data_IF_794079284091
#
_entry.id   IF_794079284091
#
_cell.length_a   1.000
_cell.length_b   1.000
_cell.length_c   1.000
_cell.angle_alpha   90.00
_cell.angle_beta   90.00
_cell.angle_gamma   90.00
#
_symmetry.space_group_name_H-M   'P 1'
#
loop_
_entity.id
_entity.type
_entity.pdbx_description
1 polymer ?
#
# COMPACT_ATOMS: atom_id res chain seq x y z
N UNK A 1 1.83 19.25 24.33
CA UNK A 1 0.59 18.77 23.96
C UNK A 1 1.27 17.56 23.31
N UNK A 2 1.25 15.91 23.84
CA UNK A 2 1.90 14.51 22.69
C UNK A 2 1.55 14.93 22.03
N UNK A 3 3.33 14.41 21.00
CA UNK A 3 2.72 13.94 19.46
C UNK A 3 2.29 13.25 18.92
N UNK A 4 1.12 13.63 17.64
CA UNK A 4 0.69 12.69 17.34
C UNK A 4 1.19 11.73 16.40
N UNK A 5 0.81 10.48 16.61
CA UNK A 5 1.37 9.06 15.70
C UNK A 5 1.04 8.84 14.46
N UNK A 6 1.78 8.68 13.42
CA UNK A 6 1.38 9.37 11.74
C UNK A 6 0.94 7.86 10.81
N UNK A 7 -0.18 7.78 10.34
CA UNK A 7 -0.66 6.70 9.82
C UNK A 7 -1.02 6.83 8.26
N UNK A 8 -0.23 6.67 7.11
CA UNK A 8 -0.27 6.93 5.52
C UNK A 8 -1.16 5.60 5.20
N UNK A 9 -2.34 6.32 4.77
CA UNK A 9 -3.14 5.52 4.34
C UNK A 9 -3.13 5.67 2.31
N UNK A 10 -2.82 4.29 1.76
CA UNK A 10 -2.20 4.99 0.32
C UNK A 10 -3.93 4.98 -0.46
N UNK A 11 -4.61 5.63 -1.11
CA UNK A 11 -6.04 5.41 -1.67
C UNK A 11 -5.65 4.76 -3.47
N UNK A 12 -6.54 4.25 -3.60
CA UNK A 12 -6.93 3.27 -5.08
C UNK A 12 -7.57 4.64 -5.50
N UNK A 13 -6.64 5.25 -6.64
CA UNK A 13 -7.70 6.21 -7.69
C UNK A 13 -8.34 4.74 -8.58
N UNK A 14 -9.28 4.74 -8.54
CA UNK A 14 -9.81 3.89 -9.77
C UNK A 14 -9.90 4.60 -11.00
N UNK A 15 -9.37 4.44 -12.73
CA UNK A 15 -9.63 5.28 -13.56
C UNK A 15 -10.45 3.78 -14.39
N UNK A 16 -11.98 4.10 -13.99
CA UNK A 16 -12.62 3.59 -15.39
C UNK A 16 -12.74 4.61 -16.14
N UNK A 17 -12.21 4.17 -17.31
CA UNK A 17 -12.31 5.57 -18.39
C UNK A 17 -13.87 5.62 -18.76
N UNK A 18 -14.60 6.95 -18.43
CA UNK A 18 -15.72 7.08 -18.95
C UNK A 18 -15.78 6.66 -20.24
N UNK A 19 -16.26 5.57 -20.91
CA UNK A 19 -16.60 5.12 -22.05
C UNK A 19 -17.75 3.57 -22.02
N UNK A 20 -19.16 4.20 -21.56
CA UNK A 20 -20.17 3.59 -21.34
C UNK A 20 -21.36 4.07 -21.08
N UNK A 21 -22.24 5.13 -21.16
CA UNK A 21 -23.23 5.90 -20.44
C UNK A 21 -24.35 4.52 -21.23
N UNK A 22 -24.48 4.13 -20.32
CA UNK A 22 -26.24 3.63 -19.69
C UNK A 22 -26.35 2.22 -18.59
N UNK A 23 -26.12 2.48 -17.55
CA UNK A 23 -27.36 1.73 -16.50
C UNK A 23 -27.42 2.86 -15.45
N UNK A 24 -28.00 3.04 -14.23
CA UNK A 24 -28.23 3.86 -13.71
C UNK A 24 -28.27 3.31 -12.25
N UNK A 25 -27.66 2.71 -11.69
CA UNK A 25 -27.84 1.93 -10.59
C UNK A 25 -26.60 2.41 -8.88
N UNK A 26 -27.29 3.52 -7.77
CA UNK A 26 -26.39 4.62 -7.28
C UNK A 26 -25.71 3.57 -5.93
N UNK A 27 -25.91 2.64 -5.54
CA UNK A 27 -25.55 1.80 -4.65
C UNK A 27 -24.25 1.05 -4.14
N UNK A 28 -22.98 0.67 -5.25
CA UNK A 28 -21.94 0.59 -4.83
C UNK A 28 -20.81 0.90 -4.59
N UNK A 29 -20.94 2.70 -5.09
CA UNK A 29 -19.89 3.51 -5.39
C UNK A 29 -20.02 3.62 -3.88
N UNK A 30 -20.75 4.41 -3.09
CA UNK A 30 -21.16 4.99 -2.05
C UNK A 30 -20.50 4.59 -1.09
N UNK A 31 -20.70 3.08 -0.43
CA UNK A 31 -20.36 2.19 0.01
C UNK A 31 -18.83 2.13 0.34
N UNK A 32 -18.35 1.94 -0.41
CA UNK A 32 -16.88 1.84 -0.75
C UNK A 32 -16.02 2.59 -0.52
N UNK A 33 -16.45 4.12 -0.42
CA UNK A 33 -15.78 5.28 -0.18
C UNK A 33 -16.31 5.99 1.05
N UNK A 34 -17.97 5.42 1.21
CA UNK A 34 -18.44 6.03 2.98
C UNK A 34 -17.46 5.33 3.91
N UNK A 35 -16.96 3.87 3.69
CA UNK A 35 -16.58 3.32 4.66
C UNK A 35 -15.33 3.53 4.70
N UNK A 36 -14.45 4.09 4.18
CA UNK A 36 -13.21 4.40 4.07
C UNK A 36 -13.04 5.79 5.35
N UNK A 37 -14.20 6.92 4.85
CA UNK A 37 -13.83 8.31 5.90
C UNK A 37 -13.45 8.19 7.47
N UNK A 38 -15.35 6.82 7.39
CA UNK A 38 -15.40 6.49 8.91
C UNK A 38 -14.17 5.85 9.47
N UNK A 39 -13.44 4.94 8.83
CA UNK A 39 -12.09 4.38 9.53
C UNK A 39 -11.22 5.12 9.75
N UNK A 40 -10.82 5.74 8.37
CA UNK A 40 -9.94 6.85 8.62
C UNK A 40 -10.45 7.91 10.33
N UNK A 41 -11.14 8.33 10.73
CA UNK A 41 -11.67 9.16 11.50
C UNK A 41 -12.05 8.57 13.27
N UNK A 42 -11.63 7.06 12.31
CA UNK A 42 -11.99 6.43 13.66
C UNK A 42 -9.99 6.29 14.39
N UNK A 43 -9.40 6.22 13.59
CA UNK A 43 -8.07 6.43 13.70
C UNK A 43 -7.52 7.87 14.51
N UNK A 44 -8.09 8.76 13.38
CA UNK A 44 -7.74 10.18 14.43
C UNK A 44 -8.04 10.54 15.96
N UNK A 45 -9.82 9.99 15.53
CA UNK A 45 -10.11 9.84 17.21
C UNK A 45 -9.55 9.03 17.72
N UNK A 46 -8.72 8.28 17.58
CA UNK A 46 -7.75 7.29 18.69
C UNK A 46 -6.48 8.30 19.04
N UNK A 47 -6.57 9.19 18.51
CA UNK A 47 -4.88 10.45 18.53
C UNK A 47 -3.92 10.34 17.66
N UNK A 48 -4.71 9.49 16.42
CA UNK A 48 -3.50 9.57 14.80
C UNK A 48 -3.48 10.91 14.17
N UNK A 49 -2.43 11.33 13.42
CA UNK A 49 -2.38 11.81 12.59
C UNK A 49 -2.58 11.07 11.21
N UNK A 50 -3.71 10.91 10.77
CA UNK A 50 -3.98 9.89 9.08
C UNK A 50 -3.85 11.08 8.00
N UNK A 51 -3.15 10.63 6.97
CA UNK A 51 -2.65 11.02 5.97
C UNK A 51 -3.57 10.42 4.69
N UNK A 52 -4.33 10.72 3.99
CA UNK A 52 -4.46 10.13 3.29
C UNK A 52 -3.82 10.38 1.78
N UNK A 53 -2.94 9.29 1.08
CA UNK A 53 -2.33 9.79 0.26
C UNK A 53 -2.64 9.49 -1.21
N UNK A 54 -2.50 10.57 -2.36
CA UNK A 54 -2.19 10.12 -3.64
C UNK A 54 -1.28 9.78 -4.11
N UNK A 55 -1.05 8.73 -5.62
CA UNK A 55 -0.10 8.79 -6.11
C UNK A 55 -0.55 8.44 -7.62
N UNK A 56 0.44 9.08 -8.40
CA UNK A 56 0.47 8.92 -9.45
C UNK A 56 -0.05 7.30 -10.36
N UNK A 57 -0.90 7.45 -11.08
CA UNK A 57 -1.41 5.87 -11.52
C UNK A 57 -0.35 5.46 -12.95
N UNK A 58 -0.69 4.40 -13.62
CA UNK A 58 0.22 3.22 -14.07
C UNK A 58 -0.09 4.09 -15.75
N UNK A 59 -1.50 4.70 -15.42
CA UNK A 59 -1.49 5.44 -16.93
C UNK A 59 -1.31 6.49 -17.22
N UNK A 60 -0.66 7.63 -16.12
CA UNK A 60 -0.32 8.67 -15.82
C UNK A 60 1.14 8.39 -15.99
N UNK A 61 1.91 7.54 -15.29
CA UNK A 61 3.26 7.27 -14.84
C UNK A 61 3.77 5.30 -14.48
N UNK A 62 4.69 5.27 -15.32
CA UNK A 62 5.51 3.77 -14.91
C UNK A 62 5.80 3.64 -14.06
N UNK A 63 6.17 2.75 -13.05
CA UNK A 63 6.89 2.65 -12.09
C UNK A 63 8.67 3.35 -12.54
N UNK A 64 9.17 3.73 -11.15
CA UNK A 64 8.51 4.06 -9.84
C UNK A 64 8.37 4.96 -9.66
N UNK A 65 7.32 5.79 -10.17
CA UNK A 65 6.63 6.97 -10.40
C UNK A 65 5.41 6.97 -8.78
N UNK A 66 5.08 5.95 -9.15
CA UNK A 66 3.85 6.08 -7.66
C UNK A 66 4.66 5.28 -6.17
N UNK A 67 5.47 4.51 -6.22
CA UNK A 67 6.38 4.61 -4.83
C UNK A 67 7.44 5.89 -4.65
N UNK A 68 7.98 6.74 -5.38
CA UNK A 68 8.27 7.94 -5.54
C UNK A 68 7.21 8.81 -4.50
N UNK A 69 6.14 9.05 -5.32
CA UNK A 69 4.93 9.89 -4.63
C UNK A 69 4.76 9.53 -3.19
N UNK A 70 4.70 8.43 -3.10
CA UNK A 70 4.39 7.60 -1.12
C UNK A 70 5.21 7.96 -0.48
N UNK A 71 6.77 7.78 -1.08
CA UNK A 71 7.83 8.39 -0.54
C UNK A 71 7.91 9.94 -0.19
N UNK A 72 7.43 10.60 -1.26
CA UNK A 72 7.57 12.28 -1.32
C UNK A 72 6.81 12.39 0.03
N UNK A 73 5.46 11.85 -0.08
CA UNK A 73 4.53 12.14 1.10
C UNK A 73 4.81 12.25 2.69
N UNK A 74 5.66 11.17 2.84
CA UNK A 74 6.47 9.91 3.82
C UNK A 74 7.53 11.77 4.37
N UNK A 75 7.88 11.92 3.38
CA UNK A 75 9.34 12.74 3.68
C UNK A 75 8.40 14.73 4.04
N UNK A 76 7.43 14.75 3.23
CA UNK A 76 6.71 15.80 3.14
C UNK A 76 6.15 16.33 4.69
N UNK A 77 5.59 14.89 4.86
CA UNK A 77 4.21 14.91 6.23
C UNK A 77 5.69 15.18 7.09
N UNK A 78 6.86 14.45 7.38
CA UNK A 78 7.81 14.78 8.52
C UNK A 78 8.86 16.27 8.27
N UNK A 79 8.35 17.03 7.34
CA UNK A 79 9.16 17.97 7.23
C UNK A 79 8.00 18.98 8.18
N UNK A 80 7.06 18.73 7.84
CA UNK A 80 5.67 19.47 8.72
C UNK A 80 5.00 19.18 9.96
N UNK A 81 6.23 18.07 10.44
CA UNK A 81 5.87 17.71 11.86
C UNK A 81 5.58 18.13 13.03
N UNK A 82 6.30 19.93 12.41
CA UNK A 82 5.99 21.00 13.72
C UNK A 82 4.70 21.65 13.62
N UNK A 83 4.47 21.46 12.52
CA UNK A 83 3.34 22.60 11.90
C UNK A 83 2.19 21.59 12.01
N UNK A 84 1.97 19.90 12.47
CA UNK A 84 0.91 19.15 12.48
C UNK A 84 1.37 18.54 13.65
N UNK A 85 1.99 18.74 14.72
CA UNK A 85 2.20 18.23 15.98
C UNK A 85 2.46 16.88 15.64
N UNK A 86 3.31 16.14 14.76
CA UNK A 86 3.28 14.97 14.47
C UNK A 86 4.86 14.80 15.19
N UNK A 87 4.51 13.10 15.55
CA UNK A 87 6.20 12.63 15.97
C UNK A 87 6.76 11.88 14.81
N UNK A 88 7.80 12.76 13.98
CA UNK A 88 8.35 12.03 12.95
C UNK A 88 8.82 10.68 13.10
N UNK A 89 8.81 10.49 14.24
CA UNK A 89 9.84 9.25 14.61
C UNK A 89 8.73 7.87 14.11
N UNK A 90 7.75 7.84 14.26
CA UNK A 90 6.64 7.16 14.70
C UNK A 90 5.46 7.70 13.14
N UNK A 91 5.84 6.53 12.54
CA UNK A 91 4.93 6.61 11.32
C UNK A 91 4.68 4.69 10.51
N UNK A 92 3.93 4.90 10.34
CA UNK A 92 2.99 3.62 9.20
C UNK A 92 2.61 3.57 8.35
N UNK A 93 2.39 3.02 7.38
CA UNK A 93 1.70 2.76 6.08
C UNK A 93 0.93 1.71 6.18
N UNK A 94 -0.65 2.14 5.10
CA UNK A 94 -1.36 1.21 5.50
C UNK A 94 -1.85 1.83 3.74
N UNK A 95 -2.09 0.08 3.17
CA UNK A 95 -2.87 -0.06 1.98
C UNK A 95 -3.46 -1.23 1.60
N UNK A 96 -4.52 -0.78 0.53
CA UNK A 96 -5.22 -2.10 0.16
C UNK A 96 -5.26 -2.22 -1.18
N UNK A 97 -5.05 -3.81 -1.73
CA UNK A 97 -4.96 -4.03 -3.28
C UNK A 97 -3.23 -3.51 -3.59
N UNK A 98 -3.33 -2.92 -5.12
CA UNK A 98 -2.21 -1.24 -5.77
C UNK A 98 -1.54 -0.88 -3.93
N UNK A 99 -2.32 -0.46 -3.33
CA UNK A 99 -2.50 0.55 -2.35
C UNK A 99 -1.57 0.14 -1.29
N UNK A 100 -1.90 -1.88 -1.21
CA UNK A 100 -1.23 -2.46 -0.39
C UNK A 100 0.25 -3.26 -0.93
N UNK A 101 0.31 -3.13 -2.03
CA UNK A 101 1.47 -3.24 -3.13
C UNK A 101 2.55 -1.72 -2.07
N UNK A 102 2.27 -0.92 -2.79
CA UNK A 102 2.82 0.56 -2.31
C UNK A 102 2.99 0.67 -0.59
N UNK A 103 2.18 0.10 0.11
CA UNK A 103 2.40 0.47 1.35
C UNK A 103 3.59 -0.37 2.29
N UNK A 104 3.55 -1.93 1.46
CA UNK A 104 4.25 -2.88 1.79
C UNK A 104 5.81 -2.44 1.08
N UNK A 105 5.50 -2.03 0.08
CA UNK A 105 6.84 -1.58 -0.52
C UNK A 105 7.72 -0.61 0.33
N UNK A 106 6.79 0.55 0.43
CA UNK A 106 7.41 1.48 0.98
C UNK A 106 8.29 0.97 2.38
N UNK A 107 7.30 0.20 3.01
CA UNK A 107 8.21 -0.67 4.59
C UNK A 107 9.43 -1.05 4.57
N UNK A 108 8.94 -1.60 3.54
CA UNK A 108 10.33 -2.50 2.82
C UNK A 108 11.72 -2.18 2.26
N UNK A 109 11.44 -0.80 1.73
CA UNK A 109 12.41 -0.21 1.01
C UNK A 109 13.06 1.35 1.25
N UNK A 110 13.16 0.97 2.91
CA UNK A 110 13.58 2.16 3.73
C UNK A 110 15.35 2.72 3.12
N UNK A 111 15.32 3.62 2.57
CA UNK A 111 16.70 4.32 1.85
C UNK A 111 16.66 3.43 0.71
N UNK A 112 15.91 2.97 0.02
CA UNK A 112 16.42 2.12 -1.16
C UNK A 112 16.60 3.76 -1.96
N UNK A 113 17.69 3.69 -2.79
CA UNK A 113 18.29 5.23 -3.97
C UNK A 113 17.70 4.77 -5.45
N UNK A 114 17.18 3.56 -5.74
CA UNK A 114 16.12 3.07 -6.86
C UNK A 114 15.27 4.19 -6.96
N UNK A 115 14.40 3.68 -5.53
CA UNK A 115 13.29 3.93 -5.06
C UNK A 115 12.88 5.92 -4.42
N UNK A 116 14.14 6.41 -4.47
CA UNK A 116 13.96 7.69 -3.43
C UNK A 116 13.14 8.59 -4.31
N UNK A 117 12.33 9.56 -4.01
CA UNK A 117 11.59 10.72 -4.95
C UNK A 117 12.09 11.26 -6.36
N UNK A 118 12.44 11.09 -7.27
CA UNK A 118 13.02 12.40 -8.49
C UNK A 118 13.60 13.22 -7.58
N UNK A 119 14.80 13.43 -7.82
CA UNK A 119 15.20 15.12 -7.28
C UNK A 119 15.40 15.98 -8.14
N UNK A 120 14.66 16.11 -10.08
CA UNK A 120 14.70 16.87 -10.59
C UNK A 120 13.79 17.60 -10.99
N UNK A 121 13.97 18.97 -10.46
CA UNK A 121 13.33 19.86 -10.57
C UNK A 121 13.62 20.69 -11.85
N UNK A 122 13.10 20.92 -13.27
CA UNK A 122 13.10 21.69 -14.40
C UNK A 122 11.94 21.59 -14.85
N UNK A 123 11.66 23.27 -14.94
CA UNK A 123 10.10 23.62 -16.05
C UNK A 123 9.38 24.20 -15.66
N UNK A 124 8.66 25.09 -14.75
CA UNK A 124 7.37 26.12 -15.64
C UNK A 124 6.25 25.91 -14.65
N UNK A 125 6.14 25.02 -14.04
CA UNK A 125 4.83 24.95 -13.27
C UNK A 125 4.75 25.34 -11.88
N UNK A 126 4.44 26.39 -11.11
CA UNK A 126 4.62 26.32 -9.79
C UNK A 126 4.37 25.38 -8.87
N UNK A 127 4.98 24.53 -8.62
CA UNK A 127 4.32 23.42 -7.74
C UNK A 127 4.51 24.11 -6.13
N UNK A 128 3.77 24.22 -5.89
CA UNK A 128 3.21 24.53 -4.15
C UNK A 128 3.61 23.45 -3.53
N UNK A 129 3.63 22.16 -4.06
CA UNK A 129 4.59 21.17 -3.05
C UNK A 129 5.84 21.03 -3.01
N UNK A 130 6.77 22.24 -3.48
CA UNK A 130 8.23 21.71 -3.45
C UNK A 130 9.16 22.44 -2.42
N UNK A 131 8.11 23.70 -1.58
CA UNK A 131 8.79 24.49 -0.57
C UNK A 131 9.31 24.15 0.37
N UNK A 132 9.82 23.08 0.84
CA UNK A 132 10.28 22.09 1.66
C UNK A 132 10.78 20.61 1.60
N UNK A 133 10.60 19.85 0.37
CA UNK A 133 10.71 18.32 0.13
C UNK A 133 12.39 17.96 -0.54
N UNK A 134 13.08 18.92 -0.49
CA UNK A 134 14.16 19.06 -1.00
C UNK A 134 15.63 18.52 -0.22
N UNK A 135 15.38 18.36 0.69
CA UNK A 135 16.50 17.85 1.42
C UNK A 135 16.35 16.13 1.18
N UNK A 136 17.57 15.98 1.05
CA UNK A 136 17.65 14.50 1.17
C UNK A 136 18.00 13.92 2.61
N UNK A 137 17.84 14.59 3.38
CA UNK A 137 18.05 14.20 4.80
C UNK A 137 16.59 13.93 6.14
N UNK A 138 15.54 14.05 5.23
CA UNK A 138 14.34 13.54 5.44
C UNK A 138 13.98 11.86 5.43
N UNK A 139 14.51 11.14 6.44
CA UNK A 139 14.27 10.21 6.20
C UNK A 139 12.90 9.58 5.29
N UNK A 140 12.65 8.30 4.43
CA UNK A 140 11.34 7.84 4.04
C UNK A 140 10.81 6.77 4.91
N UNK A 141 11.60 6.05 5.87
CA UNK A 141 11.67 4.67 6.95
C UNK A 141 11.11 4.58 7.72
N UNK A 142 9.96 4.09 7.84
CA UNK A 142 8.53 4.14 8.61
C UNK A 142 8.60 2.68 9.64
N UNK A 143 8.02 2.71 10.37
CA UNK A 143 7.65 1.99 11.66
C UNK A 143 7.01 0.36 11.55
N UNK A 144 6.27 0.27 10.67
CA UNK A 144 5.74 -0.97 10.14
C UNK A 144 4.31 -0.98 9.30
N UNK A 145 4.37 -1.99 8.12
CA UNK A 145 3.40 -1.94 7.39
C UNK A 145 2.42 -2.27 7.72
N UNK A 146 1.44 -2.31 6.81
CA UNK A 146 -0.36 -3.11 7.01
C UNK A 146 -0.32 -2.80 4.76
N UNK A 147 -0.77 -3.72 4.98
CA UNK A 147 -1.26 -4.66 3.33
C UNK A 147 -2.50 -5.47 3.31
N UNK A 148 -3.45 -4.90 2.97
CA UNK A 148 -4.64 -6.06 2.86
C UNK A 148 -4.58 -6.43 0.98
N UNK A 149 -4.32 -7.60 0.88
CA UNK A 149 -4.70 -8.41 -0.18
C UNK A 149 -3.62 -7.66 -1.30
N UNK A 150 -2.63 -7.04 -0.92
CA UNK A 150 -1.65 -6.47 -1.88
C UNK A 150 -0.91 -7.35 -2.81
N UNK A 151 -0.05 -7.04 -3.94
CA UNK A 151 0.77 -7.31 -4.44
C UNK A 151 1.65 -7.81 -4.38
N UNK A 152 3.11 -8.66 -4.42
CA UNK A 152 4.14 -8.69 -3.62
C UNK A 152 5.56 -9.16 -4.65
N UNK A 153 4.75 -10.53 -5.54
CA UNK A 153 5.93 -10.71 -6.39
C UNK A 153 5.37 -10.93 -7.99
N UNK A 154 5.74 -9.59 -8.10
CA UNK A 154 5.35 -9.44 -10.10
C UNK A 154 6.11 -10.76 -10.62
N UNK A 155 6.99 -11.39 -10.60
CA UNK A 155 7.71 -12.82 -11.09
C UNK A 155 6.39 -13.28 -11.18
N UNK A 156 5.82 -13.99 -10.13
CA UNK A 156 4.67 -15.17 -9.42
C UNK A 156 3.67 -15.06 -9.92
N UNK A 157 2.71 -13.71 -9.82
CA UNK A 157 1.73 -13.38 -9.87
C UNK A 157 0.72 -14.50 -10.95
N UNK A 158 1.68 -13.99 -12.12
CA UNK A 158 1.08 -14.92 -13.87
C UNK A 158 0.73 -16.27 -13.35
N UNK A 159 1.54 -16.92 -13.15
CA UNK A 159 1.77 -18.50 -12.93
C UNK A 159 0.25 -18.86 -11.61
N UNK A 160 0.57 -17.67 -10.58
CA UNK A 160 -0.34 -18.10 -9.23
C UNK A 160 -1.81 -17.47 -9.99
N UNK A 161 -1.97 -16.94 -10.57
CA UNK A 161 -3.41 -16.07 -11.05
C UNK A 161 -4.08 -17.39 -12.18
N UNK A 162 -3.62 -17.96 -12.57
CA UNK A 162 -3.95 -19.21 -13.88
C UNK A 162 -4.60 -20.12 -12.66
N UNK A 163 -3.41 -20.86 -11.19
CA UNK A 163 -3.94 -21.67 -10.70
C UNK A 163 -5.03 -21.61 -9.94
N UNK A 164 -5.17 -19.93 -9.30
CA UNK A 164 -6.38 -19.67 -8.58
C UNK A 164 -7.30 -19.05 -8.88
N UNK A 165 -7.60 -19.07 -10.80
CA UNK A 165 -8.49 -18.52 -11.64
C UNK A 165 -8.65 -16.90 -11.11
N UNK A 166 -7.39 -16.15 -10.68
CA UNK A 166 -7.37 -15.42 -10.39
C UNK A 166 -7.74 -14.07 -11.92
N UNK A 167 -7.72 -13.17 -12.01
CA UNK A 167 -7.84 -11.62 -12.88
C UNK A 167 -6.63 -11.71 -13.71
N UNK A 168 -5.01 -11.22 -12.72
CA UNK A 168 -4.09 -11.57 -13.62
C UNK A 168 -3.72 -12.15 -14.45
N UNK A 169 -3.87 -11.66 -15.65
CA UNK A 169 -3.12 -12.76 -16.86
C UNK A 169 -2.24 -12.06 -17.25
N UNK A 170 -1.70 -12.87 -18.46
CA UNK A 170 -0.21 -12.88 -18.83
C UNK A 170 -0.84 -11.48 -20.74
N UNK A 171 -1.69 -11.18 -20.56
CA UNK A 171 -2.32 -10.06 -21.24
C UNK A 171 -2.02 -8.47 -20.91
N UNK A 172 -1.11 -7.80 -22.18
CA UNK A 172 -0.43 -6.76 -21.95
C UNK A 172 -1.29 -5.62 -21.29
N UNK A 173 -2.39 -5.38 -20.69
CA UNK A 173 -3.86 -4.58 -20.00
C UNK A 173 -3.52 -5.17 -18.33
N UNK A 174 -2.70 -6.13 -18.07
CA UNK A 174 -2.67 -6.54 -16.60
C UNK A 174 -2.19 -5.15 -15.62
N UNK A 175 -2.63 -5.16 -14.45
CA UNK A 175 -2.11 -3.98 -13.76
C UNK A 175 -0.79 -4.13 -13.50
N UNK A 176 -0.22 -4.91 -13.65
CA UNK A 176 0.99 -5.34 -12.94
C UNK A 176 2.21 -4.91 -14.74
N UNK A 177 1.63 -5.11 -15.84
CA UNK A 177 2.54 -4.88 -17.15
C UNK A 177 2.00 -3.36 -17.18
N UNK A 178 1.17 -2.86 -16.64
CA UNK A 178 0.71 -0.84 -16.76
C UNK A 178 1.27 -0.30 -16.26
N UNK A 179 2.09 -1.47 -14.96
CA UNK A 179 2.89 -0.69 -14.06
C UNK A 179 4.39 -0.59 -14.60
N UNK A 180 4.44 -1.52 -15.00
CA UNK A 180 5.97 -1.56 -15.79
C UNK A 180 6.61 -0.97 -16.64
N UNK A 181 4.76 -0.87 -17.52
CA UNK A 181 5.31 -0.13 -19.21
C UNK A 181 6.22 -0.96 -20.32
N UNK A 182 5.69 -2.11 -19.87
CA UNK A 182 6.76 -3.33 -20.78
C UNK A 182 5.67 -4.80 -20.30
N UNK A 183 5.90 -5.71 -21.52
CA UNK A 183 5.04 -7.03 -21.13
C UNK A 183 6.24 -8.09 -21.58
N UNK A 184 5.71 -9.42 -20.72
CA UNK A 184 6.24 -10.33 -20.62
C UNK A 184 7.43 -10.63 -21.07
N UNK A 185 8.47 -10.96 -21.97
CA UNK A 185 9.65 -11.04 -21.99
C UNK A 185 10.34 -10.30 -22.27
N UNK A 186 9.69 -8.91 -22.77
CA UNK A 186 9.95 -7.25 -23.10
C UNK A 186 10.45 -6.89 -21.72
N UNK A 187 10.10 -7.24 -20.59
CA UNK A 187 10.24 -6.81 -19.47
C UNK A 187 11.64 -7.44 -19.31
N UNK A 188 12.61 -6.60 -18.66
CA UNK A 188 13.67 -7.06 -18.08
C UNK A 188 13.06 -7.25 -17.08
N UNK A 189 13.88 -8.39 -15.89
CA UNK A 189 14.28 -9.65 -14.98
C UNK A 189 13.96 -8.66 -13.55
N UNK A 190 15.44 -7.64 -14.18
CA UNK A 190 15.73 -6.16 -12.53
C UNK A 190 14.16 -5.43 -12.74
N UNK A 191 13.81 -5.23 -14.22
CA UNK A 191 12.12 -3.74 -13.70
C UNK A 191 11.19 -4.36 -12.63
N UNK A 192 10.67 -6.33 -12.61
CA UNK A 192 9.92 -6.90 -12.56
C UNK A 192 10.60 -6.96 -10.91
N UNK A 193 11.63 -7.48 -10.45
CA UNK A 193 12.01 -7.26 -9.11
C UNK A 193 11.92 -5.97 -8.64
N UNK A 194 12.42 -4.93 -8.90
CA UNK A 194 11.94 -3.52 -8.63
C UNK A 194 11.26 -2.88 -7.80
N UNK A 195 10.01 -3.21 -8.82
CA UNK A 195 8.42 -3.79 -8.60
C UNK A 195 7.98 -4.34 -7.44
N UNK A 196 8.65 -5.37 -7.02
CA UNK A 196 8.36 -6.19 -5.69
C UNK A 196 9.01 -5.96 -4.74
N UNK A 197 8.15 -6.03 -3.85
CA UNK A 197 7.69 -5.53 -2.26
C UNK A 197 8.81 -6.89 -1.70
N UNK A 198 8.71 -8.49 -2.04
CA UNK A 198 9.41 -9.09 -1.71
C UNK A 198 11.08 -9.03 -2.20
N UNK A 199 11.37 -8.11 -2.95
CA UNK A 199 13.28 -8.01 -3.84
C UNK A 199 13.87 -7.28 -2.92
N UNK A 200 12.93 -6.51 -1.72
CA UNK A 200 13.40 -5.45 -1.02
C UNK A 200 13.91 -6.00 0.78
N UNK A 201 13.24 -7.36 1.26
CA UNK A 201 13.17 -7.30 2.44
C UNK A 201 14.66 -7.92 3.06
N UNK A 202 15.48 -7.32 3.97
CA UNK A 202 15.97 -7.28 4.56
C UNK A 202 15.86 -7.56 6.21
N UNK A 203 16.79 -7.92 7.30
CA UNK A 203 16.56 -8.10 8.38
C UNK A 203 15.85 -7.00 9.35
N UNK A 204 16.38 -5.49 8.64
CA UNK A 204 16.65 -4.27 9.28
C UNK A 204 14.90 -3.79 9.13
N UNK A 205 13.84 -4.58 8.25
CA UNK A 205 12.44 -3.49 7.98
C UNK A 205 11.84 -3.91 8.80
N UNK A 206 10.84 -2.79 9.34
CA UNK A 206 9.88 -3.12 10.32
C UNK A 206 9.11 -4.08 10.35
N UNK A 207 8.29 -4.56 11.18
CA UNK A 207 6.99 -5.83 11.11
C UNK A 207 6.08 -5.13 10.19
N UNK A 208 5.84 -6.15 9.90
CA UNK A 208 3.96 -5.96 8.46
C UNK A 208 2.80 -7.16 9.10
N UNK A 209 1.48 -6.25 8.59
CA UNK A 209 0.77 -7.43 8.67
C UNK A 209 0.36 -7.16 7.50
N UNK A 210 -0.05 -8.84 6.96
CA UNK A 210 -0.33 -9.09 5.79
C UNK A 210 -1.90 -9.63 5.92
N UNK A 211 -3.04 -8.86 5.20
CA UNK A 211 -4.04 -9.91 5.22
C UNK A 211 -5.05 -10.00 3.72
N UNK A 212 -5.51 -11.19 3.78
CA UNK A 212 -5.79 -11.40 2.39
C UNK A 212 -7.03 -12.42 2.50
N UNK A 213 -7.97 -12.68 1.60
CA UNK A 213 -9.28 -13.41 1.30
C UNK A 213 -8.54 -14.57 0.36
N UNK A 214 -8.98 -15.79 0.96
CA UNK A 214 -8.46 -17.12 0.28
C UNK A 214 -9.03 -17.29 -0.85
N UNK A 215 -9.89 -16.51 -1.25
CA UNK A 215 -11.34 -17.12 -2.47
C UNK A 215 -11.36 -15.69 -3.19
N UNK A 216 -9.63 -14.57 -3.42
CA UNK A 216 -9.70 -13.84 -4.06
C UNK A 216 -9.29 -13.90 -5.34
N UNK A 217 -10.25 -13.77 -5.86
CA UNK A 217 -10.56 -13.48 -7.63
C UNK A 217 -9.84 -12.66 -8.16
N UNK A 218 -9.13 -11.55 -8.08
CA UNK A 218 -8.20 -10.44 -8.03
C UNK A 218 -6.66 -10.60 -8.24
N UNK A 219 -6.30 -10.84 -7.01
CA UNK A 219 -5.02 -11.21 -6.68
C UNK A 219 -4.81 -12.71 -6.58
N UNK A 220 -4.21 -13.30 -6.29
CA UNK A 220 -3.99 -15.16 -5.56
C UNK A 220 -3.23 -14.32 -4.56
N UNK A 221 -3.72 -15.02 -2.92
CA UNK A 221 -3.43 -14.96 -2.00
C UNK A 221 -2.01 -15.87 -1.32
N UNK A 222 -1.95 -16.51 -2.57
CA UNK A 222 -0.45 -16.86 -2.87
C UNK A 222 0.51 -15.77 -2.75
N UNK A 223 0.38 -14.52 -2.88
CA UNK A 223 1.25 -13.62 -3.21
C UNK A 223 1.79 -12.94 -1.59
N UNK A 224 0.60 -12.75 -0.98
CA UNK A 224 0.50 -12.51 0.72
C UNK A 224 1.29 -13.75 1.47
N UNK A 225 1.21 -15.35 1.26
CA UNK A 225 1.85 -16.33 1.55
C UNK A 225 3.45 -15.92 1.23
N UNK A 226 3.72 -15.54 0.06
CA UNK A 226 5.46 -15.54 -0.77
C UNK A 226 5.97 -14.49 0.07
N UNK A 227 5.36 -13.14 0.51
CA UNK A 227 5.77 -12.20 1.28
C UNK A 227 5.83 -12.11 2.74
N UNK A 228 5.04 -13.61 3.43
CA UNK A 228 5.07 -13.90 4.68
C UNK A 228 6.42 -14.67 4.76
N UNK A 229 6.64 -16.02 3.75
CA UNK A 229 7.77 -16.67 3.87
C UNK A 229 9.32 -15.97 3.62
N UNK A 230 9.19 -14.72 2.91
CA UNK A 230 10.13 -13.82 2.55
C UNK A 230 10.64 -12.95 3.75
N UNK A 231 9.79 -12.81 4.64
CA UNK A 231 9.55 -12.14 6.01
C UNK A 231 10.25 -13.20 6.90
N UNK A 232 9.80 -14.27 7.01
CA UNK A 232 10.11 -15.43 8.14
C UNK A 232 11.74 -15.33 7.45
N UNK A 233 12.40 -15.76 6.35
CA UNK A 233 13.37 -16.23 6.05
C UNK A 233 14.33 -15.03 6.24
N UNK A 234 13.72 -13.69 6.54
CA UNK A 234 14.64 -12.68 6.86
C UNK A 234 14.48 -12.09 8.49
N UNK A 235 14.05 -12.81 9.30
CA UNK A 235 13.61 -12.69 10.66
C UNK A 235 13.18 -11.52 11.09
N UNK A 236 12.27 -10.95 9.55
CA UNK A 236 11.42 -9.66 10.15
C UNK A 236 10.26 -9.77 11.27
N UNK A 237 9.79 -9.09 11.85
CA UNK A 237 9.03 -9.67 12.39
C UNK A 237 7.47 -9.24 12.00
N UNK A 238 6.44 -10.23 11.66
CA UNK A 238 4.93 -10.15 10.70
C UNK A 238 4.16 -11.04 11.35
N UNK A 239 2.29 -10.51 11.01
CA UNK A 239 1.59 -11.01 11.31
C UNK A 239 0.72 -11.03 9.56
N UNK A 240 0.32 -12.46 9.75
CA UNK A 240 -0.72 -12.82 8.45
C UNK A 240 -1.59 -13.46 8.87
N UNK A 241 -2.97 -12.39 8.52
CA UNK A 241 -4.36 -12.79 8.71
C UNK A 241 -5.11 -13.66 7.32
N UNK A 242 -5.15 -15.01 6.74
CA UNK A 242 -6.05 -15.26 5.93
C UNK A 242 -7.32 -15.56 6.24
N UNK A 243 -8.41 -14.71 5.26
CA UNK A 243 -9.83 -14.67 5.84
C UNK A 243 -11.05 -15.71 4.62
N UNK A 244 -11.41 -17.15 5.85
CA UNK A 244 -11.74 -17.70 5.08
C UNK A 244 -13.28 -17.38 3.80
N UNK A 245 -12.76 -17.99 2.61
CA UNK A 245 -14.19 -17.67 1.67
C UNK A 245 -14.33 -16.63 1.23
N UNK A 246 -13.23 -15.56 1.90
CA UNK A 246 -13.45 -14.10 1.34
C UNK A 246 -13.00 -13.55 0.21
N UNK A 247 -13.25 -12.65 -1.04
CA UNK A 247 -12.75 -12.30 -2.43
C UNK A 247 -11.97 -11.09 -2.08
N UNK A 248 -11.67 -10.81 -3.05
CA UNK A 248 -10.75 -9.26 -3.04
C UNK A 248 -11.79 -8.11 -2.40
N UNK A 249 -11.06 -7.06 -2.16
CA UNK A 249 -12.07 -6.06 -0.97
C UNK A 249 -12.81 -6.28 0.17
N UNK A 250 -12.52 -8.18 0.23
CA UNK A 250 -13.00 -8.30 1.54
C UNK A 250 -14.56 -8.54 1.29
N UNK A 251 -14.71 -8.83 0.65
CA UNK A 251 -16.56 -9.17 0.15
C UNK A 251 -16.64 -10.60 0.12
N UNK A 252 -17.48 -11.42 1.17
CA UNK A 252 -18.39 -12.81 1.48
C UNK A 252 -19.42 -12.95 0.34
N UNK A 253 -19.18 -14.13 0.68
CA UNK A 253 -20.91 -14.46 -0.05
C UNK A 253 -22.19 -13.84 0.36
N UNK A 254 -21.68 -13.52 1.71
CA UNK A 254 -23.05 -12.62 2.32
C UNK A 254 -22.54 -11.12 2.87
N UNK A 255 -23.95 -10.42 2.61
CA UNK A 255 -23.31 -8.96 3.81
C UNK A 255 -22.77 -9.49 5.27
N UNK A 256 -23.15 -10.46 5.75
CA UNK A 256 -22.71 -10.88 7.13
C UNK A 256 -21.45 -10.96 7.01
N UNK A 257 -21.02 -11.82 6.15
CA UNK A 257 -19.46 -12.54 6.17
C UNK A 257 -19.11 -11.38 5.42
N UNK A 258 -19.35 -10.56 4.19
CA UNK A 258 -18.48 -9.59 4.27
C UNK A 258 -18.34 -7.81 5.44
N UNK A 259 -19.35 -8.50 6.61
CA UNK A 259 -19.12 -7.01 7.33
C UNK A 259 -18.29 -7.55 8.55
N UNK A 260 -18.26 -9.46 8.52
CA UNK A 260 -17.45 -10.12 9.86
C UNK A 260 -15.72 -9.88 9.16
N UNK A 261 -15.68 -9.70 7.78
CA UNK A 261 -14.46 -9.92 7.56
C UNK A 261 -14.03 -8.36 7.48
N UNK A 262 -14.65 -7.69 7.17
CA UNK A 262 -14.14 -6.37 7.22
C UNK A 262 -13.66 -5.54 8.68
N UNK A 263 -14.29 -5.96 9.67
CA UNK A 263 -14.44 -6.46 11.37
C UNK A 263 -13.51 -6.83 11.74
N UNK A 264 -13.28 -7.85 11.44
CA UNK A 264 -11.97 -8.59 11.96
C UNK A 264 -10.38 -8.11 11.31
N UNK A 265 -10.59 -7.87 9.99
CA UNK A 265 -9.24 -7.18 9.36
C UNK A 265 -9.23 -5.53 9.74
N UNK A 266 -10.31 -4.84 10.23
CA UNK A 266 -10.23 -3.28 11.29
C UNK A 266 -9.81 -3.84 12.29
N UNK A 267 -9.91 -4.87 13.21
CA UNK A 267 -9.56 -4.80 14.80
C UNK A 267 -8.11 -5.16 14.24
N UNK A 268 -7.41 -6.44 13.75
CA UNK A 268 -6.07 -6.75 13.74
C UNK A 268 -5.67 -5.54 12.94
N UNK A 269 -5.85 -4.43 12.26
CA UNK A 269 -5.21 -3.72 11.66
C UNK A 269 -4.92 -2.65 12.72
N UNK A 270 -5.99 -1.76 14.03
CA UNK A 270 -5.93 -1.17 14.56
C UNK A 270 -5.03 -1.88 15.56
N UNK A 271 -5.09 -3.40 15.70
CA UNK A 271 -4.39 -3.63 17.16
C UNK A 271 -3.09 -3.39 17.05
N UNK A 272 -2.91 -3.38 15.61
CA UNK A 272 -1.30 -3.92 14.78
C UNK A 272 -0.42 -2.97 14.76
N UNK A 273 -1.31 -1.10 14.84
CA UNK A 273 -0.89 -0.26 14.68
C UNK A 273 -0.56 0.50 15.82
N UNK A 274 -1.99 0.32 17.23
CA UNK A 274 -1.55 0.45 18.52
C UNK A 274 -0.01 0.04 19.32
N UNK A 275 -0.07 -1.53 18.65
CA UNK A 275 1.42 -2.27 19.37
C UNK A 275 2.64 -1.29 18.48
N UNK A 276 2.65 -1.04 17.28
CA UNK A 276 3.79 -0.63 16.59
C UNK A 276 4.21 0.73 16.99
N UNK A 277 3.10 1.70 17.09
CA UNK A 277 3.21 2.99 17.22
C UNK A 277 2.94 3.59 18.58
N UNK A 278 2.49 2.94 19.50
CA UNK A 278 2.28 3.24 21.39
C UNK A 278 3.43 2.50 21.64
N UNK A 279 4.09 1.54 21.33
CA UNK A 279 5.41 1.39 22.46
C UNK A 279 6.27 2.28 22.01
N UNK A 280 7.18 2.38 23.31
CA UNK A 280 7.87 3.00 23.76
C UNK A 280 9.06 2.51 22.27
N UNK A 281 10.19 3.55 21.94
CA UNK A 281 11.23 2.56 21.41
C UNK A 281 12.14 1.73 22.47
N UNK A 282 12.43 1.23 22.13
CA UNK A 282 13.88 0.24 22.54
C UNK A 282 14.83 1.57 22.71
N UNK A 283 14.97 1.58 24.14
CA UNK A 283 16.20 2.43 24.47
C UNK A 283 17.51 1.96 24.53
#
# INVERSE_FOLDING_TARGET
MKPTLLVLATVLAFPFSSSLAQVPSPAPEIAAEVVRTGVLASLAARGYAVASVEYRLSGEAHFPAPIQDVKAAIRWLRSQASTYGIDPKRAITWGVSAGGHLAALAAVSCNAKALAPAQTMKSGAPDTRADNVSSSNVSDCIQGGVSWYGVFDLSTIAAQARKDKAMSRDVPDAPEWRLLGCFANKCKKSSIASASPVAYVDASDPPLLLIAGDADTTVPYHQTLDMAEKLRSAGVPYEVMVLPGINHGFVGKTPEATREANLRALDATFRFIDRVLKRAPAQ
#
